data_IF_944794038613
#
_entry.id   IF_944794038613
#
_cell.length_a   1.000
_cell.length_b   1.000
_cell.length_c   1.000
_cell.angle_alpha   90.00
_cell.angle_beta   90.00
_cell.angle_gamma   90.00
#
_symmetry.space_group_name_H-M   'P 1'
#
loop_
_entity.id
_entity.type
_entity.pdbx_description
1 polymer ?
#
# COMPACT_ATOMS: atom_id res chain seq x y z
N UNK A 1 -11.88 -7.55 9.60
CA UNK A 1 -10.46 -6.99 9.69
C UNK A 1 -10.01 -7.54 8.85
N UNK A 2 -9.55 -6.99 7.52
CA UNK A 2 -8.52 -6.89 6.56
C UNK A 2 -7.51 -7.26 6.23
N UNK A 3 -6.69 -8.77 6.39
CA UNK A 3 -5.54 -8.73 6.72
C UNK A 3 -4.71 -7.80 6.07
N UNK A 4 -3.41 -7.67 6.30
CA UNK A 4 -2.36 -6.78 6.07
C UNK A 4 -1.77 -7.30 4.33
N UNK A 5 -2.47 -8.55 4.36
CA UNK A 5 -2.84 -9.31 2.34
C UNK A 5 -3.74 -8.70 2.00
N UNK A 6 -4.87 -8.35 2.21
CA UNK A 6 -5.95 -7.40 1.62
C UNK A 6 -5.29 -6.15 0.74
N UNK A 7 -4.26 -5.63 1.52
CA UNK A 7 -4.28 -4.55 0.77
C UNK A 7 -2.53 -4.37 -0.28
N UNK A 8 -1.92 -5.33 -0.16
CA UNK A 8 -1.42 -5.38 -1.23
C UNK A 8 -1.37 -5.62 -2.50
N UNK A 9 -1.02 -4.78 -3.37
CA UNK A 9 -1.05 -4.68 -4.67
C UNK A 9 -1.26 -6.04 -5.39
N UNK A 10 -2.03 -6.82 -6.21
CA UNK A 10 -2.32 -7.56 -6.98
C UNK A 10 -1.28 -7.67 -8.48
N UNK A 11 -1.29 -6.29 -8.80
CA UNK A 11 -0.23 -5.98 -9.49
C UNK A 11 1.41 -6.42 -9.82
N UNK A 12 1.30 -6.67 -8.40
CA UNK A 12 3.15 -7.09 -8.17
C UNK A 12 3.08 -8.75 -8.37
N UNK A 13 4.59 -8.98 -8.77
CA UNK A 13 4.52 -10.22 -8.85
C UNK A 13 4.61 -11.01 -7.43
N UNK A 14 4.45 -12.10 -7.62
CA UNK A 14 4.63 -12.94 -6.22
C UNK A 14 5.75 -12.76 -5.05
N UNK A 15 6.52 -13.01 -5.74
CA UNK A 15 7.70 -12.08 -5.21
C UNK A 15 7.72 -11.07 -4.39
N UNK A 16 7.33 -9.87 -5.70
CA UNK A 16 7.55 -8.62 -5.27
C UNK A 16 6.36 -8.57 -3.71
N UNK A 17 5.27 -9.24 -4.34
CA UNK A 17 3.69 -9.63 -2.95
C UNK A 17 5.02 -9.93 -1.73
N UNK A 18 5.29 -10.91 -1.54
CA UNK A 18 5.50 -11.40 0.28
C UNK A 18 7.07 -10.09 0.48
N UNK A 19 7.58 -9.61 -0.61
CA UNK A 19 8.42 -8.69 -0.03
C UNK A 19 7.35 -7.45 0.71
N UNK A 20 6.35 -7.03 -0.32
CA UNK A 20 6.18 -5.76 0.20
C UNK A 20 4.78 -6.08 1.71
N UNK A 21 4.24 -7.62 1.75
CA UNK A 21 3.69 -7.73 2.75
C UNK A 21 4.83 -7.78 4.11
N UNK A 22 6.30 -8.32 4.21
CA UNK A 22 6.84 -8.22 5.05
C UNK A 22 7.56 -7.12 5.55
N UNK A 23 7.39 -5.76 4.60
CA UNK A 23 7.66 -3.83 4.59
C UNK A 23 6.94 -4.05 5.34
N UNK A 24 5.34 -3.85 5.07
CA UNK A 24 4.26 -2.71 5.32
C UNK A 24 4.58 -3.45 7.00
N UNK A 25 4.36 -5.12 7.29
CA UNK A 25 4.34 -5.54 8.37
C UNK A 25 5.21 -5.41 9.51
N UNK A 26 6.76 -4.98 8.93
CA UNK A 26 8.04 -4.24 10.05
C UNK A 26 7.73 -3.26 10.02
N UNK A 27 7.38 -1.95 9.04
CA UNK A 27 7.02 -0.77 8.97
C UNK A 27 6.08 -0.58 10.25
N UNK A 28 5.03 -1.07 10.54
CA UNK A 28 4.27 -1.15 11.40
C UNK A 28 4.81 -1.49 12.52
N UNK A 29 5.44 -2.33 12.96
CA UNK A 29 6.57 -2.46 14.40
C UNK A 29 6.99 -1.75 14.38
N UNK A 30 7.77 -0.77 13.98
CA UNK A 30 8.89 0.08 14.18
C UNK A 30 8.49 1.03 14.82
N UNK A 31 7.30 1.57 14.39
CA UNK A 31 7.34 2.95 15.49
C UNK A 31 7.75 4.30 15.53
N UNK A 32 8.59 4.04 14.39
CA UNK A 32 9.84 5.40 14.21
C UNK A 32 10.57 5.29 13.27
N UNK A 33 11.94 5.76 13.07
CA UNK A 33 12.54 5.79 12.02
C UNK A 33 12.56 4.52 11.18
N UNK A 34 12.18 4.35 9.57
CA UNK A 34 12.13 3.29 9.12
C UNK A 34 13.78 3.68 8.00
N UNK A 35 14.81 2.93 8.84
CA UNK A 35 15.59 2.88 7.88
C UNK A 35 16.20 1.36 7.64
N UNK A 36 16.68 0.95 6.49
CA UNK A 36 17.54 -0.13 6.67
C UNK A 36 18.26 -1.29 7.83
N UNK A 37 18.59 -0.28 8.61
CA UNK A 37 18.83 -1.28 9.64
C UNK A 37 17.99 -1.26 11.03
N UNK A 38 16.93 -0.67 10.68
CA UNK A 38 16.02 -0.82 11.60
C UNK A 38 14.90 -1.86 10.56
N UNK A 39 14.84 -1.93 9.77
CA UNK A 39 13.59 -2.91 8.79
C UNK A 39 14.30 -4.24 8.99
N UNK A 40 16.03 -4.55 9.03
CA UNK A 40 16.77 -5.58 9.31
C UNK A 40 16.70 -6.12 11.11
N UNK A 41 16.25 -5.35 11.84
CA UNK A 41 16.45 -5.74 13.02
C UNK A 41 14.86 -6.19 13.79
N UNK A 42 13.79 -5.60 13.26
CA UNK A 42 12.70 -5.87 13.25
C UNK A 42 12.04 -7.39 12.02
N UNK A 43 12.81 -7.59 11.42
CA UNK A 43 12.49 -8.65 10.44
C UNK A 43 13.44 -10.01 10.11
N UNK A 44 13.03 -10.91 9.93
CA UNK A 44 13.98 -11.83 9.44
C UNK A 44 14.74 -11.63 7.73
N UNK A 45 14.41 -10.41 7.24
CA UNK A 45 15.20 -10.25 6.44
C UNK A 45 16.24 -9.12 6.33
N UNK A 46 17.35 -9.80 5.68
CA UNK A 46 18.64 -8.97 5.71
C UNK A 46 18.44 -7.65 4.69
N UNK A 47 19.40 -6.43 5.94
CA UNK A 47 19.53 -5.10 4.90
C UNK A 47 19.97 -5.65 3.46
N UNK A 48 21.32 -6.18 3.15
CA UNK A 48 21.53 -6.01 1.87
C UNK A 48 19.81 -6.41 0.67
N UNK A 49 19.41 -7.32 1.24
CA UNK A 49 17.75 -7.93 0.32
C UNK A 49 17.30 -6.71 0.45
N UNK A 50 16.85 -5.85 1.43
CA UNK A 50 16.33 -4.83 1.55
C UNK A 50 16.33 -3.94 0.58
N UNK A 51 18.05 -3.20 0.16
CA UNK A 51 18.46 -2.15 -0.70
C UNK A 51 18.50 -2.90 -2.04
N UNK A 52 18.22 -4.07 -2.34
CA UNK A 52 18.34 -5.03 -3.37
C UNK A 52 16.74 -5.14 -3.84
N UNK A 53 15.77 -4.96 -3.44
CA UNK A 53 14.47 -4.98 -3.56
C UNK A 53 13.82 -3.31 -3.91
N UNK A 54 14.40 -2.53 -3.26
CA UNK A 54 14.47 -1.21 -3.38
C UNK A 54 15.08 -0.47 -4.48
N UNK A 55 15.73 -1.24 -4.57
CA UNK A 55 17.32 -0.88 -5.89
C UNK A 55 16.27 -1.70 -7.23
N UNK A 56 15.05 -2.72 -7.48
CA UNK A 56 14.29 -3.19 -8.36
C UNK A 56 13.00 -1.78 -9.02
N UNK A 57 12.96 -1.86 -9.81
CA UNK A 57 12.05 -1.00 -10.35
C UNK A 57 10.81 -1.40 -10.03
N UNK A 58 9.93 -0.68 -9.62
CA UNK A 58 8.33 -1.40 -9.15
C UNK A 58 7.74 -0.03 -9.54
N UNK A 59 6.55 -0.18 -9.96
CA UNK A 59 5.54 0.62 -10.21
C UNK A 59 4.61 0.96 -9.12
N UNK A 60 5.21 2.17 -8.49
CA UNK A 60 4.61 2.30 -7.27
C UNK A 60 3.20 3.15 -7.28
N UNK A 61 3.65 3.91 -8.56
CA UNK A 61 1.94 4.50 -9.14
C UNK A 61 0.85 3.89 -9.17
N UNK A 62 1.08 2.47 -10.08
CA UNK A 62 0.00 1.51 -10.44
C UNK A 62 -0.27 0.64 -8.85
N UNK A 63 0.51 0.73 -8.05
CA UNK A 63 0.45 0.06 -6.53
C UNK A 63 -0.15 0.95 -5.43
N UNK A 64 -0.28 1.86 -5.66
CA UNK A 64 -0.77 2.87 -5.02
C UNK A 64 -2.34 3.24 -5.46
N UNK A 65 -2.43 3.04 -7.17
CA UNK A 65 -3.92 3.35 -7.09
C UNK A 65 -4.65 2.27 -7.24
N UNK A 66 -3.82 0.92 -6.88
CA UNK A 66 -4.75 -0.37 -6.47
C UNK A 66 -5.18 -0.37 -4.76
N UNK A 67 -4.40 0.43 -3.64
CA UNK A 67 -4.07 0.33 -2.53
C UNK A 67 -5.98 1.06 -2.17
N UNK A 68 -5.81 2.40 -2.62
CA UNK A 68 -6.28 3.73 -2.52
C UNK A 68 -7.81 3.16 -3.18
N UNK A 69 -7.77 2.78 -4.71
CA UNK A 69 -9.31 1.84 -4.86
C UNK A 69 -9.58 1.01 -4.42
N UNK A 70 -9.22 -0.13 -3.30
CA UNK A 70 -9.61 -0.97 -2.41
C UNK A 70 -9.82 -0.63 -1.31
N UNK A 71 -9.20 0.65 -0.45
CA UNK A 71 -9.65 1.26 0.43
C UNK A 71 -11.07 2.31 0.78
N UNK A 72 -10.85 3.06 -0.81
CA UNK A 72 -12.25 3.92 -0.90
C UNK A 72 -13.20 2.69 -1.47
N UNK A 73 -13.39 1.54 -1.99
CA UNK A 73 -14.37 0.94 -2.09
C UNK A 73 -15.31 0.78 -1.05
N UNK A 74 -15.32 0.60 0.19
CA UNK A 74 -16.24 1.10 1.35
C UNK A 74 -16.73 2.54 1.99
N UNK A 75 -15.60 3.55 1.28
CA UNK A 75 -16.40 4.88 1.28
C UNK A 75 -17.36 4.95 0.03
N UNK A 76 -18.80 4.81 0.00
CA UNK A 76 -19.98 5.19 -0.80
C UNK A 76 -19.34 6.61 -1.30
N UNK A 77 -18.97 6.64 -2.69
CA UNK A 77 -18.90 7.93 -3.20
C UNK A 77 -20.28 8.18 -2.99
N UNK A 78 -20.41 9.63 -2.42
CA UNK A 78 -21.78 9.68 -2.76
C UNK A 78 -22.01 10.77 -3.72
N UNK A 79 -22.79 10.07 -4.67
CA UNK A 79 -23.40 9.84 -5.78
C UNK A 79 -25.30 10.39 -5.43
N UNK A 80 -25.09 11.81 -5.14
CA UNK A 80 -26.37 12.02 -5.65
C UNK A 80 -26.53 13.51 -4.61
N UNK A 81 -26.29 14.68 -4.76
CA UNK A 81 -26.84 15.66 -4.43
C UNK A 81 -26.06 17.24 -4.89
N UNK A 82 -25.34 16.69 -5.99
CA UNK A 82 -25.04 18.52 -6.40
C UNK A 82 -25.99 18.86 -7.14
N UNK A 83 -27.00 19.65 -6.90
CA UNK A 83 -27.78 20.96 -6.61
C UNK A 83 -28.60 20.76 -8.79
N UNK A 84 -29.37 20.02 -8.82
CA UNK A 84 -30.35 20.34 -10.00
C UNK A 84 -31.01 21.91 -9.74
N UNK A 85 -30.36 23.06 -10.30
CA UNK A 85 -30.45 24.29 -10.06
C UNK A 85 -31.98 23.73 -11.38
N UNK A 86 -33.29 23.98 -10.83
CA UNK A 86 -34.42 24.35 -11.79
C UNK A 86 -33.85 25.91 -12.24
N UNK A 87 -33.88 25.94 -13.51
CA UNK A 87 -33.80 27.16 -14.17
C UNK A 87 -35.13 26.77 -14.73
N UNK A 88 -35.96 28.01 -13.37
CA UNK A 88 -37.35 28.17 -14.04
C UNK A 88 -36.91 29.81 -14.15
N UNK A 89 -37.16 29.56 -15.96
CA UNK A 89 -37.33 30.89 -16.65
C UNK A 89 -38.50 30.48 -18.54
#
# INVERSE_FOLDING_TARGET
MNSITDIIPKVASKAQRKFLTILFSTIMVIGGKVNFTNLRRYSEINERTYRRQFSRSYNFIKGNVEIIATDFSFVSKSGKATYRTHLVS
#
